data_IF_430894828292
#
_entry.id   IF_430894828292
#
_cell.length_a   1.000
_cell.length_b   1.000
_cell.length_c   1.000
_cell.angle_alpha   90.00
_cell.angle_beta   90.00
_cell.angle_gamma   90.00
#
_symmetry.space_group_name_H-M   'P 1'
#
loop_
_entity.id
_entity.type
_entity.pdbx_description
1 polymer ?
#
# COMPACT_ATOMS: atom_id res chain seq x y z
N UNK A 1 4.28 -12.19 -2.86
CA UNK A 1 4.03 -13.21 -2.33
C UNK A 1 4.72 -14.38 -3.25
N UNK A 2 5.83 -14.93 -3.92
CA UNK A 2 5.95 -16.00 -4.47
C UNK A 2 5.34 -17.14 -4.11
N UNK A 3 4.14 -17.58 -4.80
CA UNK A 3 3.74 -19.07 -4.07
C UNK A 3 5.12 -20.03 -3.55
N UNK A 4 4.65 -20.80 -2.81
CA UNK A 4 6.09 -21.70 -2.85
C UNK A 4 6.14 -23.03 -4.47
N UNK A 5 7.29 -23.16 -4.76
CA UNK A 5 7.86 -23.71 -6.00
C UNK A 5 7.09 -25.04 -5.79
N UNK A 6 6.17 -25.29 -6.71
CA UNK A 6 5.65 -26.55 -7.14
C UNK A 6 6.31 -26.88 -8.28
N UNK A 7 7.63 -28.34 -7.91
CA UNK A 7 8.38 -29.01 -8.73
C UNK A 7 9.38 -28.23 -9.09
N UNK A 8 9.72 -27.38 -8.50
CA UNK A 8 10.75 -26.08 -8.67
C UNK A 8 10.55 -24.69 -9.52
N UNK A 9 9.11 -24.67 -9.79
CA UNK A 9 8.66 -23.22 -10.43
C UNK A 9 7.93 -22.74 -10.01
N UNK A 10 8.65 -21.35 -10.26
CA UNK A 10 7.32 -20.29 -9.38
C UNK A 10 6.44 -19.18 -9.87
N UNK A 11 5.29 -19.01 -9.09
CA UNK A 11 3.92 -18.83 -9.97
C UNK A 11 3.17 -17.36 -9.57
N UNK A 12 2.56 -17.23 -10.44
CA UNK A 12 1.60 -15.86 -9.78
C UNK A 12 0.15 -16.36 -9.13
N UNK A 13 -0.55 -15.92 -8.62
CA UNK A 13 -1.95 -16.29 -8.34
C UNK A 13 -2.88 -15.45 -8.94
N UNK A 14 -3.60 -16.65 -9.63
CA UNK A 14 -4.38 -14.95 -10.79
C UNK A 14 -5.87 -15.73 -9.83
N UNK A 15 -6.62 -15.12 -9.67
CA UNK A 15 -8.16 -15.48 -9.35
C UNK A 15 -9.00 -15.46 -10.58
N UNK A 16 -9.97 -15.76 -11.13
CA UNK A 16 -11.10 -16.26 -11.76
C UNK A 16 -11.50 -14.88 -12.40
N UNK A 17 -12.02 -13.71 -11.66
CA UNK A 17 -11.95 -12.44 -11.79
C UNK A 17 -11.16 -11.62 -12.57
N UNK A 18 -9.74 -11.36 -11.95
CA UNK A 18 -8.63 -11.28 -13.03
C UNK A 18 -8.18 -12.18 -14.41
N UNK A 19 -8.82 -13.13 -14.73
CA UNK A 19 -8.44 -14.80 -15.67
C UNK A 19 -9.86 -13.43 -16.71
N UNK A 20 -11.19 -13.66 -15.95
CA UNK A 20 -12.46 -13.16 -16.88
C UNK A 20 -11.73 -11.42 -17.35
N UNK A 21 -10.82 -10.56 -16.53
CA UNK A 21 -10.80 -9.44 -16.87
C UNK A 21 -9.55 -9.33 -18.18
N UNK A 22 -8.89 -10.25 -18.18
CA UNK A 22 -7.98 -10.60 -18.92
C UNK A 22 -8.24 -11.13 -20.28
N UNK A 23 -9.40 -11.54 -20.34
CA UNK A 23 -10.50 -12.52 -21.21
C UNK A 23 -11.41 -11.17 -22.09
N UNK A 24 -11.12 -10.10 -21.74
CA UNK A 24 -12.11 -9.15 -21.87
C UNK A 24 -11.10 -8.12 -22.83
N UNK A 25 -9.83 -7.90 -22.73
CA UNK A 25 -9.66 -7.42 -23.40
C UNK A 25 -9.65 -7.35 -25.18
N UNK A 26 -9.33 -6.70 -26.09
CA UNK A 26 -9.24 -6.47 -27.33
C UNK A 26 -8.36 -7.20 -27.78
N UNK A 27 -8.29 -8.69 -28.45
CA UNK A 27 -7.06 -9.47 -28.58
C UNK A 27 -7.24 -10.45 -27.65
N UNK A 28 -7.97 -11.06 -26.55
CA UNK A 28 -7.95 -11.55 -25.62
C UNK A 28 -8.48 -13.14 -26.04
N UNK A 29 -9.35 -13.45 -27.02
CA UNK A 29 -9.84 -14.58 -27.56
C UNK A 29 -8.80 -15.36 -28.04
N UNK A 30 -7.83 -14.55 -28.12
CA UNK A 30 -6.60 -15.46 -28.61
C UNK A 30 -5.75 -15.77 -27.83
N UNK A 31 -5.64 -15.41 -26.27
CA UNK A 31 -4.71 -15.71 -25.00
C UNK A 31 -5.12 -17.07 -24.70
N UNK A 32 -4.62 -17.89 -25.36
CA UNK A 32 -4.64 -19.45 -24.19
C UNK A 32 -3.96 -19.77 -23.13
N UNK A 33 -4.08 -20.05 -22.30
CA UNK A 33 -3.52 -20.32 -21.00
C UNK A 33 -1.99 -20.74 -21.55
N UNK A 34 -1.96 -21.50 -22.62
CA UNK A 34 -0.65 -22.36 -22.95
C UNK A 34 0.09 -20.76 -23.41
N UNK A 35 -0.36 -19.75 -24.08
CA UNK A 35 0.61 -18.44 -24.77
C UNK A 35 0.87 -17.48 -23.31
N UNK A 36 0.02 -17.81 -22.33
CA UNK A 36 -0.12 -17.14 -21.27
C UNK A 36 1.36 -17.83 -20.61
N UNK A 37 1.64 -19.22 -20.37
CA UNK A 37 2.26 -19.43 -20.03
C UNK A 37 4.13 -19.54 -20.87
N UNK A 38 3.62 -19.74 -22.36
CA UNK A 38 4.94 -19.77 -23.15
C UNK A 38 5.28 -18.30 -23.32
N UNK A 39 4.22 -17.11 -23.56
CA UNK A 39 4.59 -16.14 -24.12
C UNK A 39 5.33 -15.02 -22.74
N UNK A 40 4.66 -15.12 -21.92
CA UNK A 40 5.13 -14.30 -20.62
C UNK A 40 6.23 -14.98 -19.48
N UNK A 41 6.75 -16.58 -20.12
CA UNK A 41 7.91 -17.29 -19.16
C UNK A 41 7.13 -17.36 -17.65
N UNK A 42 5.60 -17.44 -17.60
CA UNK A 42 5.03 -17.67 -16.19
C UNK A 42 4.94 -19.53 -15.98
N UNK A 43 5.34 -19.42 -15.03
CA UNK A 43 5.96 -21.07 -15.16
C UNK A 43 4.95 -21.78 -14.07
N UNK A 44 4.11 -21.30 -13.25
CA UNK A 44 3.17 -21.17 -12.72
C UNK A 44 1.99 -20.58 -12.19
N UNK A 45 0.67 -21.14 -11.83
CA UNK A 45 -0.62 -20.15 -11.75
C UNK A 45 -0.82 -21.45 -10.36
N UNK A 46 -1.42 -20.60 -9.48
CA UNK A 46 -2.50 -21.72 -8.08
C UNK A 46 -3.78 -20.38 -7.93
N UNK A 47 -4.71 -21.36 -7.90
CA UNK A 47 -6.20 -20.99 -7.54
C UNK A 47 -6.03 -21.76 -6.09
N UNK A 48 -6.48 -20.42 -4.95
CA UNK A 48 -7.07 -20.85 -3.79
C UNK A 48 -8.81 -20.53 -3.38
N UNK A 49 -9.24 -21.80 -3.82
CA UNK A 49 -10.65 -22.72 -3.76
C UNK A 49 -10.29 -22.47 -1.78
N UNK A 50 -11.92 -21.79 -1.43
CA UNK A 50 -12.16 -21.27 0.02
C UNK A 50 -12.41 -22.69 0.59
N UNK A 51 -12.07 -23.49 1.36
CA UNK A 51 -12.57 -24.31 1.77
C UNK A 51 -13.65 -24.17 3.39
N UNK A 52 -14.80 -24.71 2.63
CA UNK A 52 -16.17 -24.76 3.75
C UNK A 52 -15.60 -24.50 4.98
N UNK A 53 -15.81 -23.86 5.90
CA UNK A 53 -15.82 -23.77 7.08
C UNK A 53 -15.78 -24.61 8.57
N UNK A 54 -14.50 -25.56 8.51
CA UNK A 54 -15.31 -25.88 9.59
C UNK A 54 -15.44 -25.02 11.15
N UNK A 55 -16.66 -25.20 11.61
CA UNK A 55 -16.28 -24.04 12.61
C UNK A 55 -15.85 -24.67 13.75
N UNK A 56 -14.94 -23.51 14.38
CA UNK A 56 -14.18 -23.74 16.08
C UNK A 56 -14.10 -22.28 16.13
N UNK A 57 -14.84 -21.73 17.26
CA UNK A 57 -14.72 -21.20 18.42
C UNK A 57 -13.47 -21.02 19.04
N UNK A 58 -12.91 -19.93 18.78
CA UNK A 58 -11.82 -19.35 19.56
C UNK A 58 -12.23 -17.69 19.45
N UNK A 59 -11.80 -17.44 20.94
CA UNK A 59 -12.10 -15.89 21.49
C UNK A 59 -10.57 -15.10 20.62
N UNK A 60 -11.02 -14.32 19.97
CA UNK A 60 -10.22 -13.40 18.99
C UNK A 60 -9.53 -12.92 19.81
N UNK A 61 -8.06 -13.74 19.77
CA UNK A 61 -6.64 -12.51 19.76
C UNK A 61 -6.52 -12.27 18.49
N UNK A 62 -6.56 -10.92 18.71
CA UNK A 62 -6.76 -10.08 17.36
C UNK A 62 -5.49 -10.70 16.51
N UNK A 63 -5.77 -11.48 15.27
CA UNK A 63 -4.76 -12.09 14.62
C UNK A 63 -3.60 -11.21 13.67
N UNK A 64 -2.67 -10.25 14.09
CA UNK A 64 -1.80 -9.46 13.36
C UNK A 64 -1.79 -9.43 11.57
N UNK A 65 -2.22 -7.73 11.40
CA UNK A 65 -2.52 -8.04 9.95
C UNK A 65 -0.54 -8.84 9.18
N UNK A 66 -0.05 -8.95 9.68
CA UNK A 66 1.57 -9.19 8.83
C UNK A 66 1.08 -11.03 9.08
N UNK A 67 0.77 -12.06 9.53
CA UNK A 67 0.07 -13.04 9.51
C UNK A 67 -1.11 -13.55 8.87
N UNK A 68 -2.07 -12.48 8.79
CA UNK A 68 -3.55 -12.34 8.20
C UNK A 68 -3.69 -12.11 6.97
N UNK A 69 -3.13 -10.77 6.69
CA UNK A 69 -3.10 -9.84 5.34
C UNK A 69 -2.55 -10.85 3.92
N UNK A 70 -2.59 -10.46 3.09
CA UNK A 70 -1.76 -10.75 1.36
C UNK A 70 -0.79 -9.75 1.36
N UNK A 71 0.45 -9.99 1.65
CA UNK A 71 1.60 -8.62 1.62
C UNK A 71 1.72 -8.76 0.00
N UNK A 72 2.24 -7.58 -0.25
CA UNK A 72 3.30 -7.24 -1.72
C UNK A 72 4.37 -6.16 -1.64
N UNK A 73 5.19 -6.73 -1.82
CA UNK A 73 5.81 -7.85 -2.91
C UNK A 73 6.02 -9.13 -1.83
N UNK A 74 6.38 -8.63 -0.13
CA UNK A 74 6.68 -10.21 0.39
C UNK A 74 6.12 -9.17 1.88
N UNK A 75 6.38 -10.30 2.43
CA UNK A 75 5.61 -10.07 3.98
C UNK A 75 6.75 -9.09 4.73
N UNK A 76 6.11 -7.83 5.60
CA UNK A 76 7.05 -6.94 6.02
C UNK A 76 7.99 -7.96 7.13
N UNK A 77 9.30 -7.79 7.22
CA UNK A 77 10.04 -8.19 8.54
C UNK A 77 9.35 -8.04 9.67
N UNK A 78 9.64 -8.94 10.69
CA UNK A 78 9.10 -8.91 11.60
C UNK A 78 9.85 -7.76 12.68
N UNK A 79 10.87 -6.99 12.43
CA UNK A 79 11.82 -5.99 13.42
C UNK A 79 11.19 -4.49 13.03
N UNK A 80 10.17 -4.84 11.50
CA UNK A 80 9.18 -3.57 11.25
C UNK A 80 7.54 -3.00 12.29
N UNK A 81 7.71 -2.10 12.67
CA UNK A 81 6.35 -2.04 13.32
C UNK A 81 5.33 -1.67 12.10
N UNK A 82 4.01 -2.25 12.04
CA UNK A 82 3.11 -1.68 11.36
C UNK A 82 2.21 -1.17 12.08
N UNK A 83 2.46 -0.90 13.24
CA UNK A 83 1.41 0.38 13.94
C UNK A 83 -0.47 -0.07 13.71
N UNK A 84 -0.43 -1.56 13.61
CA UNK A 84 -2.17 -2.19 13.26
C UNK A 84 -3.10 -1.37 13.91
N UNK A 85 -2.79 -1.36 14.97
CA UNK A 85 -3.90 -0.36 15.61
C UNK A 85 -4.84 0.87 15.13
N UNK A 86 -3.74 1.53 14.32
CA UNK A 86 -4.21 2.72 13.57
C UNK A 86 -4.74 2.42 12.79
N UNK A 87 -4.56 1.01 12.08
CA UNK A 87 -4.92 1.15 10.29
C UNK A 87 -6.53 1.05 10.42
N UNK A 88 -7.01 1.34 9.51
CA UNK A 88 -8.71 1.21 8.79
C UNK A 88 -8.77 0.41 7.95
N UNK A 89 -9.43 -1.04 8.55
CA UNK A 89 -9.87 -1.70 7.43
C UNK A 89 -9.25 -2.88 8.08
N UNK A 90 -9.56 -3.63 9.73
CA UNK A 90 -9.39 -4.90 10.01
C UNK A 90 -10.25 -6.25 9.93
N UNK A 91 -11.33 -5.96 9.24
CA UNK A 91 -12.18 -6.80 8.75
C UNK A 91 -11.93 -7.56 7.36
N UNK A 92 -11.22 -7.25 7.03
CA UNK A 92 -11.48 -7.96 5.31
C UNK A 92 -12.55 -9.40 4.68
N UNK A 93 -13.28 -9.10 4.11
CA UNK A 93 -13.93 -10.47 3.69
C UNK A 93 -13.26 -11.23 3.40
N UNK A 94 -13.00 -12.73 3.62
CA UNK A 94 -12.12 -13.43 3.54
C UNK A 94 -12.31 -14.32 2.06
N UNK A 95 -12.82 -13.31 1.38
CA UNK A 95 -13.05 -13.87 0.03
C UNK A 95 -12.71 -12.58 -1.67
N UNK A 96 -12.05 -11.91 -1.26
CA UNK A 96 -11.53 -10.71 -1.91
C UNK A 96 -10.40 -10.61 -2.05
N UNK A 97 -9.13 -10.98 -3.13
CA UNK A 97 -7.94 -10.69 -2.45
C UNK A 97 -7.18 -9.47 -2.90
N UNK A 98 -7.27 -8.62 -1.80
CA UNK A 98 -6.69 -7.27 -1.45
C UNK A 98 -5.85 -6.92 -1.15
N UNK A 99 -4.26 -7.14 -1.88
CA UNK A 99 -3.10 -7.31 -1.27
C UNK A 99 -2.49 -6.09 -0.85
N UNK A 100 -2.11 -6.16 0.53
CA UNK A 100 -1.47 -4.55 1.27
C UNK A 100 0.25 -4.18 0.44
N UNK A 101 0.05 -3.35 -0.23
CA UNK A 101 1.35 -3.06 -0.94
C UNK A 101 1.98 -2.46 0.74
N UNK A 102 3.43 -2.63 0.22
CA UNK A 102 4.21 -1.34 1.23
C UNK A 102 5.47 -1.24 0.64
N UNK A 103 6.34 -0.30 1.52
CA UNK A 103 7.20 0.33 1.15
C UNK A 103 7.69 1.08 2.39
N UNK A 104 9.60 0.92 2.07
CA UNK A 104 9.99 1.56 2.91
C UNK A 104 11.17 2.48 2.35
N UNK A 105 10.78 4.09 2.55
CA UNK A 105 11.20 4.64 2.27
C UNK A 105 12.65 5.21 2.90
N UNK A 106 12.20 5.24 4.32
CA UNK A 106 13.40 5.46 5.12
C UNK A 106 14.91 4.71 5.16
N UNK A 107 14.82 3.44 4.35
CA UNK A 107 15.76 1.96 4.24
C UNK A 107 16.04 1.29 5.34
N UNK A 108 16.92 0.61 5.65
CA UNK A 108 17.02 -0.27 7.15
C UNK A 108 17.51 0.46 7.86
N UNK A 109 17.06 0.78 9.43
CA UNK A 109 16.87 1.60 10.17
C UNK A 109 16.34 3.08 10.34
N UNK A 110 16.25 3.80 9.10
CA UNK A 110 16.17 5.10 8.69
C UNK A 110 17.45 5.31 8.40
N UNK A 111 18.48 4.42 7.94
CA UNK A 111 19.65 4.97 6.57
C UNK A 111 19.13 6.28 5.76
N UNK A 112 18.23 5.79 4.88
CA UNK A 112 17.31 6.66 4.03
C UNK A 112 17.02 8.09 4.33
N UNK A 113 16.89 7.99 5.51
CA UNK A 113 15.93 9.16 6.43
C UNK A 113 16.01 10.45 5.35
N UNK A 114 17.79 11.19 5.76
CA UNK A 114 18.65 12.03 5.00
C UNK A 114 18.81 12.26 3.89
N UNK A 115 18.38 11.05 2.79
CA UNK A 115 18.17 11.59 1.99
C UNK A 115 17.10 11.88 0.97
N UNK A 116 15.60 11.41 2.01
CA UNK A 116 14.54 12.17 1.73
C UNK A 116 14.47 13.31 0.67
N UNK A 117 14.32 13.92 0.40
CA UNK A 117 14.10 15.22 -0.61
C UNK A 117 12.63 15.93 -0.65
N UNK A 118 11.97 14.63 -0.91
CA UNK A 118 10.28 15.04 -1.53
C UNK A 118 9.39 13.85 -1.52
N UNK A 119 8.29 14.08 -1.03
CA UNK A 119 7.23 13.12 -2.02
C UNK A 119 6.26 13.75 -2.64
N UNK A 120 6.30 13.13 -4.04
CA UNK A 120 5.19 13.45 -5.03
C UNK A 120 3.58 12.37 -4.93
N UNK A 121 3.19 12.82 -5.44
CA UNK A 121 1.65 11.99 -5.15
C UNK A 121 0.72 12.81 -6.06
N UNK A 122 -0.26 11.54 -6.57
CA UNK A 122 -1.00 11.64 -7.55
C UNK A 122 -2.47 11.77 -6.73
N UNK A 123 -3.35 12.72 -7.22
CA UNK A 123 -4.99 12.81 -7.00
C UNK A 123 -6.05 12.80 -7.78
N UNK A 124 -7.40 12.34 -7.12
CA UNK A 124 -8.35 12.36 -8.47
C UNK A 124 -9.32 13.23 -7.13
N UNK A 125 -10.40 12.57 -6.44
CA UNK A 125 -10.84 12.94 -5.65
C UNK A 125 -10.68 12.65 -4.30
N UNK A 126 -9.41 11.80 -4.43
CA UNK A 126 -8.44 11.33 -3.15
C UNK A 126 -7.25 11.13 -3.35
N UNK A 127 -6.52 10.66 -2.47
CA UNK A 127 -5.24 10.29 -2.82
C UNK A 127 -5.00 8.81 -3.83
N UNK A 128 -4.17 8.40 -4.51
CA UNK A 128 -4.57 7.35 -5.60
C UNK A 128 -2.90 6.89 -5.58
N UNK A 129 -1.84 7.90 -5.46
CA UNK A 129 -0.35 7.11 -5.15
C UNK A 129 0.32 8.35 -4.59
N UNK A 130 1.45 7.60 -4.34
CA UNK A 130 2.84 8.09 -3.77
C UNK A 130 4.09 7.78 -4.25
N UNK A 131 4.81 8.60 -4.28
CA UNK A 131 6.30 8.25 -4.82
C UNK A 131 7.33 9.52 -4.21
N UNK A 132 8.34 8.29 -3.17
CA UNK A 132 9.67 9.73 -2.51
C UNK A 132 10.43 9.77 -3.64
N UNK A 133 11.27 10.63 -3.61
CA UNK A 133 12.12 11.63 -3.96
C UNK A 133 13.21 11.23 -3.33
N UNK A 134 14.69 11.42 -3.56
CA UNK A 134 15.97 11.15 -2.99
C UNK A 134 17.19 12.30 -3.51
N UNK A 135 18.06 12.37 -3.05
CA UNK A 135 18.61 13.48 -3.22
C UNK A 135 19.69 12.69 -3.99
N UNK A 136 20.00 12.18 -5.26
CA UNK A 136 21.46 11.55 -5.74
C UNK A 136 22.03 12.04 -6.15
N UNK A 137 22.44 13.09 -5.40
CA UNK A 137 23.96 14.04 -5.62
C UNK A 137 24.42 13.37 -3.86
N UNK A 138 23.94 13.51 -3.34
CA UNK A 138 24.42 12.63 -1.23
C UNK A 138 24.61 11.22 -1.67
N UNK A 139 26.43 11.41 -2.14
CA UNK A 139 26.74 10.24 -1.47
C UNK A 139 26.61 8.66 -2.54
N UNK A 140 28.22 7.72 -2.26
CA UNK A 140 27.85 6.79 -3.67
C UNK A 140 27.06 5.77 -2.98
N UNK A 141 26.27 5.61 -1.56
CA UNK A 141 25.33 4.91 -1.26
C UNK A 141 24.36 4.93 -1.39
N UNK A 142 24.14 6.94 -2.18
CA UNK A 142 22.44 6.66 -2.03
C UNK A 142 22.43 6.68 -3.70
N UNK A 143 23.22 6.52 -4.48
CA UNK A 143 22.94 5.95 -6.11
C UNK A 143 22.21 4.75 -6.42
N UNK A 144 22.12 4.11 -5.33
CA UNK A 144 21.15 3.00 -5.51
C UNK A 144 19.81 3.19 -4.85
N UNK A 145 19.61 4.41 -4.52
CA UNK A 145 18.24 4.83 -3.44
C UNK A 145 17.16 4.75 -4.75
N UNK A 146 16.59 3.71 -5.16
CA UNK A 146 15.37 3.68 -6.32
C UNK A 146 14.27 4.45 -5.50
N UNK A 147 13.40 5.55 -6.61
CA UNK A 147 12.62 5.72 -5.88
C UNK A 147 11.50 4.72 -5.85
N UNK A 148 10.87 4.60 -4.14
CA UNK A 148 10.11 4.05 -4.02
C UNK A 148 8.55 4.13 -4.28
N UNK A 149 7.56 3.91 -4.40
CA UNK A 149 6.42 4.17 -4.81
C UNK A 149 5.30 3.22 -4.06
N UNK A 150 3.95 4.34 -3.55
CA UNK A 150 3.08 3.33 -2.89
C UNK A 150 1.81 3.65 -3.77
N UNK A 151 0.49 2.56 -4.21
CA UNK A 151 -0.53 2.99 -5.38
C UNK A 151 -0.50 3.05 -6.82
N UNK A 152 -0.70 4.10 -7.20
CA UNK A 152 -0.88 4.10 -9.07
C UNK A 152 -0.06 5.65 -9.26
N UNK A 153 0.91 5.66 -9.70
CA UNK A 153 2.01 6.67 -10.00
C UNK A 153 2.59 6.75 -11.20
N UNK A 154 1.88 7.24 -12.49
CA UNK A 154 2.48 6.93 -13.49
C UNK A 154 3.86 7.86 -13.63
N UNK A 155 4.83 7.82 -14.54
CA UNK A 155 5.93 8.05 -14.80
C UNK A 155 6.05 9.31 -15.61
N UNK A 156 4.71 9.82 -16.73
CA UNK A 156 4.36 10.28 -17.39
C UNK A 156 4.07 11.79 -16.32
N UNK A 157 3.07 11.60 -15.34
CA UNK A 157 2.67 12.24 -14.31
C UNK A 157 3.92 13.11 -13.49
N UNK A 158 4.92 12.54 -13.60
CA UNK A 158 5.95 13.05 -12.59
C UNK A 158 6.61 14.56 -12.65
N UNK A 159 6.69 14.98 -14.23
CA UNK A 159 6.75 16.35 -14.34
C UNK A 159 5.87 17.57 -13.70
N UNK A 160 4.44 17.08 -13.46
CA UNK A 160 3.41 17.95 -13.00
C UNK A 160 2.82 17.56 -11.94
N UNK A 161 3.38 16.35 -11.08
CA UNK A 161 2.93 16.12 -10.11
C UNK A 161 2.85 17.08 -8.60
N UNK A 162 2.26 17.34 -7.98
CA UNK A 162 2.33 18.07 -6.65
C UNK A 162 3.52 17.51 -5.62
N UNK A 163 3.89 18.43 -5.11
CA UNK A 163 4.68 17.63 -4.24
C UNK A 163 4.83 18.32 -3.07
N UNK A 164 5.18 17.42 -1.68
CA UNK A 164 5.67 18.17 -0.73
C UNK A 164 7.57 17.70 -0.46
N UNK A 165 7.74 18.95 -0.62
CA UNK A 165 9.44 18.82 -0.18
C UNK A 165 9.39 18.88 1.50
N UNK A 166 10.76 17.75 1.42
CA UNK A 166 11.13 17.19 2.90
C UNK A 166 12.68 17.63 2.76
N UNK A 167 12.95 18.16 3.59
CA UNK A 167 14.65 18.08 4.17
C UNK A 167 15.26 17.68 4.81
N UNK A 168 15.41 15.84 3.99
CA UNK A 168 16.09 14.99 4.81
C UNK A 168 16.99 15.02 5.69
N UNK A 169 18.41 15.35 4.78
CA UNK A 169 19.14 16.18 5.07
C UNK A 169 19.52 17.67 6.25
N UNK A 170 18.40 17.84 6.88
CA UNK A 170 18.57 18.49 8.03
C UNK A 170 17.76 18.21 9.02
N UNK A 171 17.58 16.87 8.82
CA UNK A 171 16.61 15.74 10.20
C UNK A 171 15.13 15.93 10.18
N UNK A 172 14.82 16.61 9.11
CA UNK A 172 13.10 16.55 8.48
C UNK A 172 12.74 15.30 8.30
N UNK A 173 11.79 14.38 8.65
CA UNK A 173 11.11 13.37 8.63
C UNK A 173 9.63 13.57 8.77
N UNK A 174 8.68 12.55 8.00
CA UNK A 174 7.51 12.43 8.56
C UNK A 174 7.60 12.35 9.82
N UNK A 175 6.22 12.52 10.75
CA UNK A 175 6.07 11.99 11.61
C UNK A 175 4.36 11.89 12.24
N UNK A 176 3.82 12.14 11.37
CA UNK A 176 2.51 11.94 11.63
C UNK A 176 1.46 11.50 10.34
N UNK A 177 0.34 11.00 10.28
CA UNK A 177 -0.62 11.18 9.27
C UNK A 177 -2.46 10.91 9.89
N UNK A 178 -2.84 12.14 9.14
CA UNK A 178 -4.50 11.83 9.69
C UNK A 178 -5.02 11.44 8.53
N UNK A 179 -6.29 10.90 8.31
CA UNK A 179 -7.24 10.03 7.37
C UNK A 179 -8.50 10.82 7.58
N UNK A 180 -8.98 11.67 6.93
CA UNK A 180 -10.74 11.59 6.44
C UNK A 180 -10.85 10.76 5.71
N UNK A 181 -12.08 9.97 6.56
CA UNK A 181 -12.89 9.05 5.99
C UNK A 181 -14.00 9.57 5.16
N UNK A 182 -14.79 10.18 3.79
CA UNK A 182 -15.92 10.42 3.54
C UNK A 182 -17.11 9.12 3.77
N UNK A 183 -18.08 9.28 4.65
CA UNK A 183 -19.32 8.74 4.68
C UNK A 183 -19.50 7.93 3.09
N UNK A 184 -20.03 6.89 2.95
CA UNK A 184 -20.53 6.36 1.61
C UNK A 184 -22.07 6.18 1.94
N UNK A 185 -22.73 7.41 0.88
CA UNK A 185 -24.64 7.77 1.12
C UNK A 185 -24.81 6.50 0.39
N UNK A 186 -24.56 5.30 0.04
CA UNK A 186 -25.01 4.37 -1.11
C UNK A 186 -24.92 2.54 0.00
N UNK A 187 -26.19 2.31 -0.32
CA UNK A 187 -26.96 0.71 0.31
C UNK A 187 -25.81 -0.70 -0.72
N UNK A 188 -25.22 -0.02 -1.58
CA UNK A 188 -24.69 -1.36 -2.46
C UNK A 188 -23.12 -0.58 -2.29
N UNK A 189 -22.54 -1.71 -1.05
CA UNK A 189 -21.40 -1.40 -0.42
C UNK A 189 -20.42 -2.15 -1.37
N UNK A 190 -19.53 -2.00 -2.10
CA UNK A 190 -18.16 -2.79 -2.19
C UNK A 190 -17.29 -2.84 -0.58
N UNK A 191 -17.44 -4.73 -0.21
CA UNK A 191 -17.13 -4.93 1.15
C UNK A 191 -15.61 -4.04 1.48
N UNK A 192 -15.21 -3.74 0.50
CA UNK A 192 -13.92 -2.83 0.64
C UNK A 192 -13.94 -1.42 0.94
N UNK A 193 -14.84 -1.02 1.15
CA UNK A 193 -15.00 0.79 1.66
C UNK A 193 -16.05 0.26 2.75
N UNK A 194 -16.48 -0.20 3.87
CA UNK A 194 -17.49 -0.30 4.55
C UNK A 194 -16.86 0.63 5.71
N UNK A 195 -15.84 1.09 5.83
CA UNK A 195 -15.71 1.72 7.07
C UNK A 195 -15.37 2.94 6.46
N UNK A 196 -15.65 3.30 5.19
CA UNK A 196 -16.02 5.05 5.06
C UNK A 196 -14.40 5.11 3.66
N UNK A 197 -14.72 6.04 2.50
CA UNK A 197 -13.56 5.96 1.21
C UNK A 197 -12.54 7.17 2.04
N UNK A 198 -11.14 6.82 1.88
CA UNK A 198 -10.04 7.93 2.29
C UNK A 198 -10.06 9.36 1.33
N UNK A 199 -11.01 10.14 1.36
CA UNK A 199 -11.15 11.86 0.39
C UNK A 199 -9.88 12.64 1.37
N UNK A 200 -9.85 12.87 2.39
CA UNK A 200 -9.01 13.38 3.16
C UNK A 200 -7.26 12.56 3.53
N UNK A 201 -6.12 13.52 3.27
CA UNK A 201 -5.06 12.80 3.95
C UNK A 201 -4.18 14.41 4.19
N UNK A 202 -3.87 13.64 5.67
CA UNK A 202 -2.41 14.96 5.91
C UNK A 202 -1.25 14.92 6.51
N UNK A 203 -0.56 15.08 6.02
CA UNK A 203 0.87 14.30 6.05
C UNK A 203 1.68 15.48 6.89
N UNK A 204 2.03 15.46 8.39
CA UNK A 204 3.06 16.18 9.12
C UNK A 204 4.04 15.77 9.00
N UNK A 205 5.55 16.56 9.36
CA UNK A 205 6.79 16.67 9.67
C UNK A 205 7.12 16.72 10.82
N UNK A 206 8.02 16.57 11.47
CA UNK A 206 8.33 16.77 12.86
C UNK A 206 8.88 18.27 13.10
N UNK A 207 8.97 19.12 11.90
CA UNK A 207 9.31 20.10 11.78
C UNK A 207 7.59 21.55 11.91
N UNK A 208 6.76 20.43 12.45
CA UNK A 208 5.78 20.99 12.12
C UNK A 208 4.83 21.41 10.40
N UNK A 209 5.77 21.25 9.57
CA UNK A 209 5.15 21.48 8.41
C UNK A 209 3.50 20.68 8.18
N UNK A 210 2.55 20.69 7.33
CA UNK A 210 1.58 19.45 7.14
C UNK A 210 1.04 20.02 5.41
N UNK A 211 0.93 19.14 5.24
CA UNK A 211 0.31 18.41 3.56
C UNK A 211 -0.62 18.43 3.53
N UNK A 212 -1.80 18.57 3.18
CA UNK A 212 -2.61 18.45 2.91
C UNK A 212 -3.04 18.30 1.79
N UNK A 213 -4.00 16.79 1.57
CA UNK A 213 -4.47 16.14 -0.28
C UNK A 213 -5.75 15.81 0.17
N UNK A 214 -6.45 16.14 -1.42
CA UNK A 214 -7.52 16.08 -1.13
C UNK A 214 -8.68 16.47 -0.70
N UNK A 215 -10.40 16.34 -0.68
CA UNK A 215 -11.14 17.65 0.39
C UNK A 215 -11.41 17.18 1.54
N UNK A 216 -11.52 18.38 2.27
CA UNK A 216 -12.10 18.00 3.98
C UNK A 216 -13.57 18.54 3.88
N UNK A 217 -14.24 17.49 4.32
CA UNK A 217 -15.87 17.38 4.81
C UNK A 217 -16.02 17.64 6.30
N UNK A 218 -16.63 18.63 6.76
CA UNK A 218 -17.11 18.41 8.18
C UNK A 218 -17.86 16.66 8.56
N UNK A 219 -18.59 16.25 7.53
CA UNK A 219 -19.01 14.86 7.85
C UNK A 219 -17.96 14.19 7.97
N UNK A 220 -16.54 14.19 7.70
CA UNK A 220 -15.33 13.05 7.67
C UNK A 220 -15.50 12.89 8.91
N UNK A 221 -15.12 11.72 9.27
CA UNK A 221 -14.62 10.82 10.53
C UNK A 221 -12.86 11.11 10.09
N UNK A 222 -12.05 11.57 10.97
CA UNK A 222 -10.39 11.60 11.18
C UNK A 222 -10.73 10.70 11.78
N UNK A 223 -8.96 10.02 11.56
CA UNK A 223 -8.53 8.88 12.03
C UNK A 223 -7.02 9.26 12.19
N UNK A 224 -6.67 10.13 13.68
CA UNK A 224 -4.86 10.13 13.36
C UNK A 224 -4.25 8.81 13.66
N UNK A 225 -2.96 8.53 12.40
CA UNK A 225 -2.27 7.74 12.75
C UNK A 225 -1.50 7.49 13.51
N UNK A 226 -1.33 6.59 14.85
CA UNK A 226 -0.73 6.93 15.98
C UNK A 226 0.46 5.82 16.01
N UNK A 227 2.05 6.38 16.13
CA UNK A 227 3.19 5.57 15.92
C UNK A 227 3.59 4.80 17.34
N UNK A 228 4.37 4.20 16.96
CA UNK A 228 4.90 3.46 18.58
C UNK A 228 5.64 4.41 19.63
N UNK A 229 5.67 5.17 20.52
CA UNK A 229 6.57 5.87 21.50
C UNK A 229 7.91 5.55 21.30
N UNK A 230 8.69 5.94 20.39
CA UNK A 230 10.15 6.32 20.11
C UNK A 230 10.53 5.58 19.39
N UNK A 231 9.66 5.72 17.85
CA UNK A 231 9.49 5.22 16.86
C UNK A 231 9.46 6.70 15.85
N UNK A 232 10.30 6.15 14.85
CA UNK A 232 9.91 7.17 13.73
C UNK A 232 9.33 6.21 12.38
N UNK A 233 8.49 7.45 11.48
CA UNK A 233 7.92 6.60 10.09
C UNK A 233 9.13 6.45 9.07
N UNK A 234 9.43 5.09 8.62
CA UNK A 234 10.14 5.14 7.58
C UNK A 234 9.45 4.17 6.54
N UNK A 235 8.27 3.70 6.72
CA UNK A 235 7.46 3.23 5.71
C UNK A 235 5.92 3.35 5.52
N UNK A 236 5.33 3.22 4.53
CA UNK A 236 3.75 2.67 4.83
C UNK A 236 3.26 1.72 3.70
N UNK A 237 2.33 0.93 4.19
CA UNK A 237 1.67 0.24 3.62
C UNK A 237 0.24 0.77 3.72
N UNK A 238 -0.52 0.15 2.34
CA UNK A 238 -1.87 0.23 2.21
C UNK A 238 -2.42 -0.27 1.25
N UNK A 239 -3.68 -0.74 0.60
CA UNK A 239 -4.47 -1.27 -0.24
C UNK A 239 -4.70 0.23 -1.42
N UNK A 240 -4.84 -0.29 -2.78
CA UNK A 240 -5.01 0.63 -3.61
C UNK A 240 -5.60 -0.33 -4.03
N UNK A 241 -7.14 0.19 -4.78
CA UNK A 241 -7.89 -0.04 -5.73
C UNK A 241 -7.76 0.87 -7.17
N UNK A 242 -8.12 -0.14 -8.29
CA UNK A 242 -7.86 0.60 -9.41
C UNK A 242 -8.91 2.02 -10.13
N UNK A 243 -10.88 1.84 -9.16
CA UNK A 243 -11.53 2.45 -9.38
C UNK A 243 -11.09 3.47 -8.27
N UNK A 244 -11.78 2.90 -7.07
CA UNK A 244 -11.08 3.98 -5.50
C UNK A 244 -10.55 4.57 -5.49
N UNK A 245 -9.03 4.22 -5.65
CA UNK A 245 -7.97 4.70 -5.27
C UNK A 245 -7.21 4.05 -4.23
N UNK A 246 -6.46 5.15 -3.39
CA UNK A 246 -5.91 4.48 -2.05
C UNK A 246 -7.18 4.47 -1.14
N UNK A 247 -7.76 3.24 -0.34
CA UNK A 247 -8.68 2.42 -0.08
C UNK A 247 -8.31 2.14 1.26
N UNK A 248 -7.22 2.22 1.96
CA UNK A 248 -6.34 2.45 3.36
C UNK A 248 -4.85 2.85 3.81
N UNK A 249 -4.47 3.43 4.53
CA UNK A 249 -3.31 3.39 4.65
C UNK A 249 -2.79 3.40 6.16
N UNK A 250 -1.38 2.89 6.20
CA UNK A 250 -0.81 2.82 7.06
C UNK A 250 0.86 2.81 7.55
N UNK A 251 1.16 2.69 8.47
CA UNK A 251 2.50 3.45 8.96
C UNK A 251 3.54 2.46 9.21
N UNK A 252 4.32 2.12 8.65
CA UNK A 252 5.82 1.32 9.68
C UNK A 252 6.62 2.34 9.47
N UNK A 253 7.00 1.68 10.93
CA UNK A 253 8.22 2.57 11.89
C UNK A 253 9.17 1.71 12.45
N UNK A 254 10.59 2.42 12.77
CA UNK A 254 11.61 1.53 13.59
C UNK A 254 11.90 2.71 14.53
N UNK A 255 12.52 1.81 15.55
CA UNK A 255 13.60 2.51 16.28
C UNK A 255 14.90 2.62 15.74
N UNK A 256 15.14 4.03 15.33
CA UNK A 256 16.87 4.09 15.26
C UNK A 256 17.50 4.48 16.21
#
# INVERSE_FOLDING_TARGET
MKAPAVDGLHGFVLHDACWNLLQRLPGASDLSLERLLSGYKITAIAVHAKQPDEGENMATQASSLRHTAIWYPDIPPENLLLNEDSFIGSDTPSTIYEPLSWILFGGDRGDKLPFVKGLLYTQADGLRGLRFEYDDTADETCRDASPVKLGYFEERQQLNAPRLSIKGARGEHICSLSIGLAPLEYDERPGLLRHGHPEHVAITTNQGRTKKIGKRSEMMKMHEITVAPGTTITGLYGHYDLECGMVNIGVISERL
#
